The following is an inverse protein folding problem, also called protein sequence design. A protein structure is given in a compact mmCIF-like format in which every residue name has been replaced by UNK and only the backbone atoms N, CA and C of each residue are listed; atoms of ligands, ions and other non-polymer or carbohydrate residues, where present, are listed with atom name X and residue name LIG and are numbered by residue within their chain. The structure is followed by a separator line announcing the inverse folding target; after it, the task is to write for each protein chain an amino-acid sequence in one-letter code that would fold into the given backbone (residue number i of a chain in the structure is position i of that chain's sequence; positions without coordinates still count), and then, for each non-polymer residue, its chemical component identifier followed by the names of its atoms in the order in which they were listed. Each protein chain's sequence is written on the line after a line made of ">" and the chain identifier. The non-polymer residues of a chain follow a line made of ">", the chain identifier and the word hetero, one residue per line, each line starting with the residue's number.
data_IF_208471213489
#
_entry.id   IF_208471213489
#
_cell.length_a   1.000
_cell.length_b   1.000
_cell.length_c   1.000
_cell.angle_alpha   90.00
_cell.angle_beta   90.00
_cell.angle_gamma   90.00
#
_symmetry.space_group_name_H-M   'P 1'
#
loop_
_entity.id
_entity.type
_entity.pdbx_description
1 polymer ?
#
# COMPACT_ATOMS: atom_id res chain seq x y z
N UNK A 1 -13.48 -16.76 -4.09
CA UNK A 1 -13.15 -15.93 -5.70
C UNK A 1 -12.31 -14.98 -5.02
N UNK A 2 -11.40 -15.19 -5.45
CA UNK A 2 -9.96 -14.07 -4.99
C UNK A 2 -10.76 -12.70 -5.69
N UNK A 3 -10.60 -11.74 -4.40
CA UNK A 3 -11.65 -10.38 -4.62
C UNK A 3 -10.15 -9.26 -5.07
N UNK A 4 -10.13 -9.55 -6.04
CA UNK A 4 -8.91 -8.63 -7.32
C UNK A 4 -9.13 -7.19 -6.68
N UNK A 5 -7.44 -6.39 -5.91
CA UNK A 5 -7.87 -5.41 -5.21
C UNK A 5 -7.97 -4.16 -6.64
N UNK A 6 -7.87 -4.76 -7.65
CA UNK A 6 -7.84 -4.17 -8.85
C UNK A 6 -9.73 -3.52 -9.14
N UNK A 7 -10.89 -4.30 -8.59
CA UNK A 7 -12.21 -4.17 -8.83
C UNK A 7 -12.72 -2.91 -7.56
N UNK A 8 -12.01 -2.66 -6.82
CA UNK A 8 -12.54 -1.88 -5.92
C UNK A 8 -12.01 -0.39 -6.44
N UNK A 9 -10.55 -0.17 -7.31
CA UNK A 9 -10.42 1.08 -7.77
C UNK A 9 -11.23 1.39 -9.14
N UNK A 10 -12.22 0.83 -9.49
CA UNK A 10 -13.29 1.24 -10.54
C UNK A 10 -14.53 2.21 -9.87
N UNK A 11 -14.49 1.90 -8.56
CA UNK A 11 -15.33 3.28 -8.01
C UNK A 11 -14.97 4.68 -8.15
N UNK A 12 -13.79 4.74 -8.20
CA UNK A 12 -12.85 6.11 -8.60
C UNK A 12 -13.20 6.30 -10.24
N UNK A 13 -13.56 5.90 -10.80
CA UNK A 13 -13.98 6.44 -12.25
C UNK A 13 -15.32 7.36 -12.48
N UNK A 14 -16.06 7.08 -10.95
CA UNK A 14 -17.44 7.56 -10.73
C UNK A 14 -17.41 8.32 -9.53
N UNK A 15 -16.32 8.61 -8.90
CA UNK A 15 -16.45 8.70 -7.55
C UNK A 15 -17.46 9.88 -6.88
N UNK A 16 -17.67 10.75 -7.60
CA UNK A 16 -18.86 12.21 -7.48
C UNK A 16 -19.61 11.63 -7.36
N UNK A 17 -20.38 10.63 -8.13
CA UNK A 17 -21.35 9.79 -7.68
C UNK A 17 -22.02 8.92 -6.23
N UNK A 18 -20.60 8.53 -6.18
CA UNK A 18 -20.95 7.78 -4.72
C UNK A 18 -20.61 8.33 -3.57
N UNK A 19 -19.55 9.36 -3.50
CA UNK A 19 -19.70 10.80 -2.16
C UNK A 19 -20.78 11.08 -2.33
N UNK A 20 -22.14 11.78 -3.63
CA UNK A 20 -23.06 12.28 -3.40
C UNK A 20 -24.37 11.63 -2.92
N UNK A 21 -23.92 10.20 -3.05
CA UNK A 21 -25.00 8.95 -2.56
C UNK A 21 -24.69 8.86 -0.95
N UNK A 22 -23.45 8.85 -0.92
CA UNK A 22 -23.07 8.46 1.09
C UNK A 22 -23.30 9.80 1.22
N UNK A 23 -23.52 11.11 1.49
CA UNK A 23 -23.73 12.63 1.79
C UNK A 23 -25.46 12.59 1.66
N UNK A 24 -26.23 12.19 0.42
CA UNK A 24 -27.52 12.41 0.64
C UNK A 24 -28.03 11.15 1.11
N UNK A 25 -27.34 10.18 1.31
CA UNK A 25 -28.32 9.14 2.77
C UNK A 25 -28.20 9.58 4.07
N UNK A 26 -27.22 10.88 4.37
CA UNK A 26 -27.53 11.07 5.68
C UNK A 26 -28.74 12.35 6.10
N UNK A 27 -29.83 12.28 5.27
CA UNK A 27 -30.71 12.96 5.38
C UNK A 27 -31.69 12.23 6.33
N UNK A 28 -31.68 12.80 7.60
CA UNK A 28 -32.30 12.53 8.64
C UNK A 28 -33.81 12.52 8.23
N UNK A 29 -34.45 13.80 7.48
CA UNK A 29 -36.47 13.23 7.23
C UNK A 29 -36.84 12.03 6.39
N UNK A 30 -35.62 11.40 5.91
CA UNK A 30 -36.26 10.08 5.53
C UNK A 30 -35.81 8.76 5.63
N UNK A 31 -34.94 8.93 6.94
CA UNK A 31 -34.20 7.87 7.88
C UNK A 31 -35.52 6.88 8.51
N UNK A 32 -36.50 7.33 8.87
CA UNK A 32 -37.74 6.92 9.95
C UNK A 32 -38.65 5.54 9.06
N UNK A 33 -38.41 5.70 8.10
CA UNK A 33 -38.73 4.57 7.02
C UNK A 33 -37.58 3.24 6.77
N UNK A 34 -36.28 3.91 7.09
CA UNK A 34 -35.44 2.29 7.10
C UNK A 34 -35.39 1.97 8.73
N UNK A 35 -36.13 2.38 10.14
CA UNK A 35 -35.71 2.37 11.21
C UNK A 35 -36.54 0.95 11.45
N UNK A 36 -37.40 0.29 11.21
CA UNK A 36 -38.20 -1.10 11.38
C UNK A 36 -36.83 -1.92 11.21
N UNK A 37 -36.26 -2.95 9.92
CA UNK A 37 -35.90 -3.69 9.84
C UNK A 37 -34.01 -3.53 10.92
N UNK A 38 -33.48 -2.23 11.15
CA UNK A 38 -32.76 -1.80 11.62
C UNK A 38 -32.96 -2.28 13.15
N UNK A 39 -34.31 -1.84 13.67
CA UNK A 39 -34.22 -2.28 14.94
C UNK A 39 -34.37 -3.84 15.17
N UNK A 40 -35.22 -4.63 14.51
CA UNK A 40 -35.61 -5.72 14.26
C UNK A 40 -34.11 -6.60 14.35
N UNK A 41 -33.23 -6.21 13.10
CA UNK A 41 -31.50 -6.56 13.98
C UNK A 41 -30.99 -6.31 15.02
N UNK A 42 -31.24 -5.65 15.67
CA UNK A 42 -30.84 -5.27 17.32
C UNK A 42 -31.30 -5.93 18.21
N UNK A 43 -32.49 -6.45 17.66
CA UNK A 43 -33.40 -7.33 19.03
C UNK A 43 -32.98 -8.78 18.76
N UNK A 44 -33.10 -9.36 17.45
CA UNK A 44 -32.41 -10.92 17.11
C UNK A 44 -31.05 -11.19 17.38
N UNK A 45 -30.29 -9.90 17.71
CA UNK A 45 -28.89 -10.09 17.63
C UNK A 45 -28.56 -11.16 19.05
N UNK A 46 -28.48 -12.47 19.13
CA UNK A 46 -27.60 -13.10 20.23
C UNK A 46 -26.34 -12.60 20.15
N UNK A 47 -26.35 -11.59 21.10
CA UNK A 47 -24.85 -10.95 21.82
C UNK A 47 -23.75 -10.69 20.96
N UNK A 48 -22.89 -9.52 21.39
CA UNK A 48 -23.56 -8.20 20.88
C UNK A 48 -22.87 -8.29 19.14
N UNK A 49 -23.62 -8.63 18.58
CA UNK A 49 -23.28 -8.18 17.11
C UNK A 49 -23.07 -6.84 17.44
N UNK A 50 -22.08 -6.34 17.27
CA UNK A 50 -21.98 -4.76 17.22
C UNK A 50 -22.36 -4.31 15.82
N UNK A 51 -23.96 -4.25 15.79
CA UNK A 51 -24.27 -3.62 14.65
C UNK A 51 -23.68 -2.49 14.68
N UNK A 52 -23.53 -1.58 13.05
CA UNK A 52 -23.30 -0.41 12.78
C UNK A 52 -24.57 0.37 13.59
N UNK A 53 -24.57 1.25 14.23
CA UNK A 53 -25.25 1.85 15.60
C UNK A 53 -26.38 2.27 14.46
N UNK A 54 -27.77 1.90 15.36
CA UNK A 54 -29.11 2.28 14.26
C UNK A 54 -29.08 3.29 13.01
N UNK A 55 -28.22 4.86 13.10
CA UNK A 55 -27.87 5.88 12.23
C UNK A 55 -27.15 4.86 11.04
N UNK A 56 -26.48 4.40 11.58
CA UNK A 56 -25.64 4.06 10.00
C UNK A 56 -26.56 2.70 9.42
N UNK A 57 -27.10 1.77 10.33
CA UNK A 57 -27.76 1.02 9.58
C UNK A 57 -28.74 1.63 8.59
N UNK A 58 -29.49 2.64 8.97
CA UNK A 58 -30.63 3.25 8.55
C UNK A 58 -29.98 3.82 7.22
N UNK A 59 -28.74 4.54 7.23
CA UNK A 59 -27.72 5.08 5.99
C UNK A 59 -28.14 4.45 5.31
N UNK A 60 -27.30 3.06 5.52
CA UNK A 60 -27.04 1.87 4.74
C UNK A 60 -28.40 1.06 3.44
N UNK A 61 -28.71 1.21 4.71
CA UNK A 61 -30.24 0.85 3.44
C UNK A 61 -31.11 1.90 2.51
N UNK A 62 -31.09 3.17 3.01
CA UNK A 62 -30.79 3.95 2.61
C UNK A 62 -30.47 4.49 1.10
N UNK A 63 -29.41 4.12 1.47
CA UNK A 63 -27.98 4.41 0.54
C UNK A 63 -28.21 3.29 -0.81
N UNK A 64 -28.70 2.03 -0.53
CA UNK A 64 -29.03 0.76 -1.48
C UNK A 64 -30.10 1.30 -2.37
N UNK A 65 -31.38 1.64 -1.73
CA UNK A 65 -32.46 2.11 -2.04
C UNK A 65 -31.61 3.42 -3.21
N UNK A 66 -31.39 3.99 -3.00
CA UNK A 66 -30.54 5.49 -3.55
C UNK A 66 -30.25 4.94 -4.77
N UNK A 67 -29.02 4.14 -4.43
CA UNK A 67 -27.83 3.43 -5.72
C UNK A 67 -29.03 2.64 -6.95
N UNK A 68 -29.78 1.53 -6.45
CA UNK A 68 -30.75 0.50 -7.38
C UNK A 68 -31.90 1.95 -8.04
N UNK A 69 -32.24 2.90 -7.12
CA UNK A 69 -33.19 3.82 -8.09
C UNK A 69 -32.87 4.33 -9.35
N UNK A 70 -31.48 5.02 -8.96
CA UNK A 70 -30.74 5.10 -10.09
C UNK A 70 -29.81 4.83 -11.21
N UNK A 71 -30.04 3.66 -10.79
CA UNK A 71 -29.51 2.37 -11.74
C UNK A 71 -30.43 1.52 -11.97
N UNK A 72 -32.01 2.06 -12.04
CA UNK A 72 -33.14 1.54 -12.82
C UNK A 72 -33.60 0.29 -12.51
N UNK A 73 -33.70 0.08 -10.57
CA UNK A 73 -33.63 -0.56 -9.94
C UNK A 73 -32.66 -2.16 -10.28
N UNK A 74 -31.34 -1.95 -10.52
CA UNK A 74 -30.16 -3.01 -10.65
C UNK A 74 -28.53 -2.41 -10.17
N UNK A 75 -28.19 -3.66 -9.36
CA UNK A 75 -26.80 -2.69 -9.30
C UNK A 75 -25.77 -3.63 -9.77
N UNK A 76 -24.90 -3.07 -10.39
CA UNK A 76 -24.14 -3.63 -11.50
C UNK A 76 -22.75 -3.37 -10.49
N UNK A 77 -21.82 -4.32 -11.12
CA UNK A 77 -20.42 -4.67 -10.27
C UNK A 77 -19.45 -3.69 -9.15
N UNK A 78 -19.93 -2.12 -9.93
CA UNK A 78 -19.46 -0.93 -9.25
C UNK A 78 -20.12 -0.61 -8.27
N UNK A 79 -21.54 -1.01 -8.44
CA UNK A 79 -22.38 0.06 -7.20
C UNK A 79 -22.42 -1.38 -6.26
N UNK A 80 -22.11 -2.38 -6.39
CA UNK A 80 -21.60 -3.71 -5.55
C UNK A 80 -20.28 -3.14 -4.80
N UNK A 81 -19.43 -2.81 -5.48
CA UNK A 81 -18.08 -2.90 -4.94
C UNK A 81 -18.27 -1.96 -3.98
N UNK A 82 -19.09 -0.44 -4.14
CA UNK A 82 -18.94 0.84 -3.40
C UNK A 82 -20.02 -0.01 -2.13
N UNK A 83 -21.13 -0.58 -2.37
CA UNK A 83 -21.99 -0.62 -0.86
C UNK A 83 -21.00 -1.59 -0.03
N UNK A 84 -20.43 -2.47 -0.56
CA UNK A 84 -19.67 -3.57 0.06
C UNK A 84 -18.16 -2.69 0.79
N UNK A 85 -17.76 -1.84 0.29
CA UNK A 85 -16.71 -0.62 0.92
C UNK A 85 -17.23 0.17 2.18
N UNK A 86 -18.25 0.66 1.56
CA UNK A 86 -18.97 1.68 2.81
C UNK A 86 -19.54 0.91 3.95
N UNK A 87 -20.10 0.04 4.10
CA UNK A 87 -20.46 -0.95 5.18
C UNK A 87 -19.19 -1.45 5.88
N UNK A 88 -18.24 -1.80 5.00
CA UNK A 88 -17.00 -2.53 5.44
C UNK A 88 -16.38 -1.25 6.69
N UNK A 89 -16.43 -0.21 5.92
CA UNK A 89 -16.08 1.06 6.67
C UNK A 89 -16.83 1.54 7.91
N UNK A 90 -17.81 0.98 8.10
CA UNK A 90 -18.58 1.94 9.46
C UNK A 90 -17.75 0.35 10.37
N UNK A 91 -18.33 -1.11 9.63
CA UNK A 91 -18.10 -2.65 10.66
C UNK A 91 -16.65 -2.45 11.58
N UNK A 92 -16.00 -2.25 10.32
CA UNK A 92 -14.01 -2.12 11.21
C UNK A 92 -14.11 -0.95 12.62
N UNK A 93 -15.19 0.12 12.37
CA UNK A 93 -14.75 0.85 13.67
C UNK A 93 -14.92 0.39 15.04
N UNK A 94 -15.95 -0.91 15.18
CA UNK A 94 -16.13 -1.60 15.88
C UNK A 94 -16.30 -3.15 16.27
N UNK A 95 -14.74 -3.52 15.31
CA UNK A 95 -13.85 -4.88 14.91
C UNK A 95 -12.71 -4.68 16.29
N UNK A 96 -13.60 -4.70 17.86
CA UNK A 96 -12.45 -5.29 18.62
C UNK A 96 -12.04 -6.27 18.71
N UNK A 97 -12.38 -7.65 18.84
CA UNK A 97 -11.99 -9.00 18.85
C UNK A 97 -12.85 -9.64 17.98
N UNK A 98 -13.66 -9.56 17.40
CA UNK A 98 -14.62 -10.43 16.26
C UNK A 98 -15.09 -9.60 14.94
N UNK A 99 -14.17 -10.26 13.80
CA UNK A 99 -14.88 -9.26 12.51
C UNK A 99 -16.09 -9.57 12.58
N UNK A 100 -16.99 -8.67 11.81
CA UNK A 100 -18.42 -8.91 11.72
C UNK A 100 -18.52 -9.18 10.26
N UNK A 101 -18.85 -10.37 9.88
CA UNK A 101 -19.13 -10.37 8.48
C UNK A 101 -20.16 -10.26 7.70
N UNK A 102 -19.96 -9.24 6.59
CA UNK A 102 -20.80 -8.51 6.02
C UNK A 102 -22.10 -8.84 5.30
N UNK A 103 -21.84 -10.20 4.31
CA UNK A 103 -22.54 -10.52 4.34
C UNK A 103 -23.68 -11.26 4.93
N UNK A 104 -23.46 -12.04 6.26
CA UNK A 104 -24.47 -12.46 7.28
C UNK A 104 -25.25 -11.02 8.06
N UNK A 105 -24.30 -10.44 7.77
CA UNK A 105 -25.25 -9.27 8.45
C UNK A 105 -26.55 -8.71 7.20
N UNK A 106 -25.96 -8.59 6.07
CA UNK A 106 -26.70 -8.14 5.10
C UNK A 106 -28.33 -9.41 5.26
N UNK A 107 -27.64 -10.30 4.74
CA UNK A 107 -28.67 -11.50 5.04
C UNK A 107 -29.95 -11.23 6.00
N UNK A 108 -29.12 -10.75 7.28
CA UNK A 108 -30.26 -10.64 7.97
C UNK A 108 -31.13 -9.88 7.92
N UNK A 109 -30.37 -8.14 7.33
CA UNK A 109 -31.27 -7.18 7.09
C UNK A 109 -32.41 -7.75 5.88
N UNK A 110 -31.68 -8.35 4.77
CA UNK A 110 -32.87 -8.71 3.75
C UNK A 110 -34.04 -9.68 4.46
N UNK A 111 -33.61 -10.32 5.24
CA UNK A 111 -34.98 -11.07 5.56
C UNK A 111 -35.90 -9.99 6.15
N UNK A 112 -35.76 -8.90 6.81
CA UNK A 112 -36.41 -8.38 7.61
C UNK A 112 -36.87 -7.10 6.78
N UNK A 113 -36.92 -6.97 5.54
CA UNK A 113 -37.02 -5.96 4.22
C UNK A 113 -37.01 -6.38 3.33
N UNK A 114 -37.68 -6.87 2.02
CA UNK A 114 -37.56 -7.60 1.08
C UNK A 114 -36.85 -7.16 0.23
N UNK A 115 -37.47 -5.72 0.15
CA UNK A 115 -37.07 -4.32 -0.97
C UNK A 115 -35.87 -3.72 -0.93
N UNK A 116 -34.93 -4.48 0.26
CA UNK A 116 -33.57 -4.49 -0.20
C UNK A 116 -32.76 -5.49 -0.72
N UNK A 117 -33.42 -6.95 -0.71
CA UNK A 117 -32.97 -8.22 -0.98
C UNK A 117 -32.81 -7.76 -2.28
N UNK A 118 -31.38 -8.27 -2.62
CA UNK A 118 -30.43 -8.11 -4.14
C UNK A 118 -29.77 -9.40 -4.08
N UNK A 119 -30.13 -10.16 -4.88
CA UNK A 119 -28.81 -11.27 -4.93
C UNK A 119 -27.64 -10.83 -5.94
N UNK A 120 -27.63 -10.19 -5.94
CA UNK A 120 -26.51 -9.59 -7.09
C UNK A 120 -25.48 -8.74 -5.76
N UNK A 121 -26.17 -7.78 -5.17
CA UNK A 121 -25.06 -7.51 -3.84
C UNK A 121 -24.42 -8.35 -2.94
N UNK A 122 -25.82 -9.54 -2.61
CA UNK A 122 -25.18 -10.48 -1.92
C UNK A 122 -23.92 -11.34 -2.36
N UNK A 123 -23.49 -11.16 -3.51
CA UNK A 123 -22.97 -12.29 -4.29
C UNK A 123 -21.39 -11.13 -3.97
N UNK A 124 -21.49 -10.20 -4.62
CA UNK A 124 -20.86 -9.24 -3.94
C UNK A 124 -19.89 -8.79 -2.64
N UNK A 125 -20.93 -8.87 -1.29
CA UNK A 125 -20.51 -8.82 -0.41
C UNK A 125 -19.84 -9.78 0.00
N UNK A 126 -18.45 -9.02 1.26
CA UNK A 126 -17.45 -9.75 1.64
C UNK A 126 -16.67 -8.81 2.64
N UNK A 127 -16.08 -9.24 3.74
CA UNK A 127 -15.29 -8.41 4.22
C UNK A 127 -13.99 -8.51 3.53
N UNK A 128 -13.59 -7.30 3.23
CA UNK A 128 -12.46 -6.49 2.51
C UNK A 128 -11.22 -6.51 3.38
N UNK A 129 -9.97 -7.39 2.09
CA UNK A 129 -8.57 -7.39 2.71
C UNK A 129 -8.18 -5.79 3.80
N UNK A 130 -7.38 -5.95 4.38
CA UNK A 130 -7.10 -4.69 5.12
C UNK A 130 -6.29 -3.39 4.34
N UNK A 131 -5.35 -4.27 3.60
CA UNK A 131 -4.03 -3.46 2.52
C UNK A 131 -5.11 -2.49 1.44
N UNK A 132 -6.19 -3.60 1.07
CA UNK A 132 -7.10 -3.09 0.19
C UNK A 132 -8.02 -2.04 0.67
N UNK A 133 -8.41 -2.12 1.35
CA UNK A 133 -9.62 -1.28 2.31
C UNK A 133 -8.75 0.05 2.60
N UNK A 134 -7.47 -0.24 3.31
CA UNK A 134 -7.25 1.42 3.90
C UNK A 134 -7.08 1.85 2.43
N UNK A 135 -5.93 1.82 1.40
CA UNK A 135 -5.85 1.94 0.13
C UNK A 135 -6.97 2.74 -0.61
N UNK A 136 -7.87 2.12 -0.29
CA UNK A 136 -9.30 2.37 -1.05
C UNK A 136 -10.03 3.62 0.05
N UNK A 137 -9.99 3.09 1.28
CA UNK A 137 -10.88 4.63 2.35
C UNK A 137 -9.68 5.61 2.07
N UNK A 138 -8.23 5.54 1.78
CA UNK A 138 -7.49 6.75 2.16
C UNK A 138 -8.13 7.33 0.43
N UNK A 139 -8.27 6.94 -0.40
CA UNK A 139 -8.44 7.38 -2.13
C UNK A 139 -9.95 8.12 -1.86
N UNK A 140 -10.70 7.05 -1.03
CA UNK A 140 -12.37 7.80 -0.82
C UNK A 140 -12.86 9.01 0.09
N UNK A 141 -11.77 9.62 1.18
CA UNK A 141 -11.77 10.34 1.87
C UNK A 141 -11.17 11.25 1.62
N UNK A 142 -10.48 11.44 0.53
CA UNK A 142 -9.59 12.48 -0.13
C UNK A 142 -10.91 12.96 -1.17
N UNK A 143 -11.66 12.06 -2.06
CA UNK A 143 -12.51 12.81 -2.61
C UNK A 143 -13.36 13.88 -1.47
N UNK A 144 -14.29 12.78 -0.52
CA UNK A 144 -14.47 13.25 0.16
C UNK A 144 -14.61 14.72 1.04
N UNK A 145 -13.23 15.26 0.82
CA UNK A 145 -12.86 16.31 1.45
C UNK A 145 -12.72 17.23 0.23
N UNK A 146 -12.18 16.74 -1.29
CA UNK A 146 -12.17 17.58 -2.21
C UNK A 146 -13.72 17.83 -2.42
N UNK A 147 -14.74 17.18 -2.54
CA UNK A 147 -16.54 17.31 -3.03
C UNK A 147 -17.17 18.30 -1.46
N UNK A 148 -16.03 18.33 -0.82
CA UNK A 148 -16.88 19.02 0.62
C UNK A 148 -16.40 20.46 0.69
N UNK A 149 -14.67 20.58 -0.46
CA UNK A 149 -14.35 22.00 -0.56
C UNK A 149 -14.83 22.49 -1.82
N UNK A 150 -15.03 21.66 -2.87
CA UNK A 150 -15.43 22.19 -4.52
C UNK A 150 -16.49 21.93 -4.71
N UNK A 151 -17.42 22.70 -5.12
CA UNK A 151 -18.84 22.43 -5.99
C UNK A 151 -18.89 22.38 -7.27
N UNK A 152 -18.88 21.18 -8.31
CA UNK A 152 -18.23 21.18 -9.29
C UNK A 152 -19.68 21.61 -9.98
N UNK A 153 -21.24 21.62 -9.45
CA UNK A 153 -22.27 22.21 -10.23
C UNK A 153 -22.12 23.26 -9.93
N UNK A 154 -21.79 24.73 -8.91
CA UNK A 154 -21.29 25.45 -9.04
C UNK A 154 -20.16 26.27 -9.55
N UNK A 155 -18.87 25.26 -9.76
CA UNK A 155 -17.74 25.26 -10.89
C UNK A 155 -16.78 26.11 -9.38
N UNK A 156 -17.27 26.03 -8.18
CA UNK A 156 -16.62 27.23 -7.09
C UNK A 156 -16.27 25.87 -5.84
N UNK A 157 -15.74 27.14 -4.92
CA UNK A 157 -15.16 27.10 -3.91
C UNK A 157 -16.81 26.50 -2.89
N UNK A 158 -16.95 25.81 -2.17
CA UNK A 158 -18.37 25.99 -1.27
C UNK A 158 -18.26 25.95 -0.26
N UNK A 159 -17.32 25.78 0.61
CA UNK A 159 -16.71 25.79 2.20
C UNK A 159 -16.69 27.29 2.57
N UNK A 160 -17.03 27.48 4.06
CA UNK A 160 -16.44 28.87 4.89
C UNK A 160 -14.76 28.52 4.87
N UNK A 161 -14.44 29.96 5.12
CA UNK A 161 -12.55 30.44 5.49
C UNK A 161 -12.62 29.27 6.41
N UNK A 162 -13.11 28.88 7.76
CA UNK A 162 -12.63 28.28 8.64
C UNK A 162 -12.61 26.94 8.00
N UNK A 163 -14.57 26.56 7.43
CA UNK A 163 -14.34 24.83 7.26
C UNK A 163 -13.57 24.61 6.22
N UNK A 164 -13.13 25.36 5.50
CA UNK A 164 -12.09 25.41 4.13
C UNK A 164 -10.38 24.97 4.87
N UNK A 165 -10.21 25.90 5.79
CA UNK A 165 -9.19 24.85 6.15
C UNK A 165 -8.73 23.80 7.25
N UNK A 166 -9.84 23.89 7.52
CA UNK A 166 -10.02 22.37 8.54
C UNK A 166 -10.33 21.24 7.18
N UNK A 167 -11.06 21.13 6.35
CA UNK A 167 -10.70 20.39 4.88
C UNK A 167 -9.59 20.18 4.51
N UNK A 168 -9.41 21.04 4.41
CA UNK A 168 -7.86 21.21 3.39
C UNK A 168 -6.77 20.52 4.26
N UNK A 169 -6.56 21.02 5.67
CA UNK A 169 -5.96 20.56 6.94
C UNK A 169 -5.66 18.96 6.80
N UNK A 170 -7.57 18.30 7.06
CA UNK A 170 -7.61 16.89 6.64
C UNK A 170 -7.15 16.60 5.42
N UNK A 171 -7.55 16.82 4.42
CA UNK A 171 -6.84 16.35 3.14
C UNK A 171 -5.31 16.32 3.32
N UNK A 172 -4.57 17.14 3.07
CA UNK A 172 -3.47 17.49 3.30
C UNK A 172 -2.53 16.08 4.20
N UNK A 173 -3.56 15.73 5.84
CA UNK A 173 -2.79 14.46 6.28
C UNK A 173 -3.22 13.11 5.86
N UNK A 174 -4.46 13.10 5.30
CA UNK A 174 -4.87 11.73 4.82
C UNK A 174 -4.08 11.54 3.54
N UNK A 175 -3.70 12.54 2.56
CA UNK A 175 -2.61 12.58 1.44
C UNK A 175 -1.45 11.68 2.06
N UNK A 176 -1.11 12.30 2.80
CA UNK A 176 0.34 11.77 3.62
C UNK A 176 0.42 10.79 3.51
N UNK A 177 -1.09 9.73 4.34
CA UNK A 177 -0.89 8.52 4.35
C UNK A 177 -0.88 7.75 3.27
N UNK A 178 -1.71 8.53 2.40
CA UNK A 178 -1.89 8.16 0.75
C UNK A 178 -0.03 7.42 0.06
N UNK A 179 0.33 8.87 0.52
CA UNK A 179 2.10 8.66 0.21
C UNK A 179 2.71 7.90 0.77
N UNK A 180 3.00 7.23 1.61
CA UNK A 180 3.46 6.68 2.54
C UNK A 180 2.94 5.17 2.45
N UNK A 181 1.74 4.94 1.71
CA UNK A 181 1.16 3.64 1.48
C UNK A 181 1.56 3.37 -0.23
N UNK A 182 1.40 4.47 -0.72
CA UNK A 182 1.93 4.17 -2.50
C UNK A 182 3.41 3.64 -2.76
N UNK A 183 3.14 2.99 -3.51
CA UNK A 183 4.97 2.06 -3.33
C UNK A 183 5.48 2.53 -5.18
N UNK A 184 6.65 2.43 -4.90
CA UNK A 184 7.46 2.68 -5.85
C UNK A 184 6.83 2.54 -6.87
N UNK A 185 6.49 1.10 -7.45
CA UNK A 185 6.03 1.08 -8.35
C UNK A 185 4.69 0.87 -8.34
N UNK A 186 4.40 1.68 -9.98
CA UNK A 186 3.27 2.22 -11.03
C UNK A 186 1.99 1.38 -10.28
N UNK A 187 1.51 1.05 -8.82
CA UNK A 187 0.03 0.22 -8.48
C UNK A 187 -1.28 1.52 -9.17
N UNK A 188 -2.05 0.70 -9.46
CA UNK A 188 -3.24 1.16 -9.55
C UNK A 188 -3.27 2.61 -8.25
N UNK A 189 -3.47 1.96 -7.17
CA UNK A 189 -3.65 3.28 -5.91
C UNK A 189 -2.30 4.44 -6.22
N UNK A 190 -1.53 4.31 -6.17
CA UNK A 190 -0.56 4.93 -6.66
C UNK A 190 -0.91 5.73 -8.28
N UNK A 191 -1.06 5.40 -9.11
CA UNK A 191 -2.04 6.17 -10.39
C UNK A 191 -2.84 6.94 -9.94
N UNK A 192 -4.33 6.63 -8.84
CA UNK A 192 -5.03 7.00 -8.64
C UNK A 192 -4.79 8.65 -7.76
N UNK A 193 -3.79 8.40 -6.83
CA UNK A 193 -3.65 8.90 -5.79
C UNK A 193 -3.12 10.03 -6.62
N UNK A 194 -1.88 10.28 -7.24
CA UNK A 194 -1.23 11.56 -8.52
C UNK A 194 -2.45 11.60 -9.16
N UNK A 195 -3.56 10.61 -9.85
CA UNK A 195 -4.56 11.59 -10.42
C UNK A 195 -5.36 13.16 -9.42
N UNK A 196 -5.34 12.39 -8.26
CA UNK A 196 -6.40 12.69 -7.52
C UNK A 196 -5.69 14.50 -7.05
N UNK A 197 -4.35 14.59 -7.01
CA UNK A 197 -3.42 15.05 -6.65
C UNK A 197 -3.35 16.47 -7.79
N UNK A 198 -3.25 15.83 -8.82
CA UNK A 198 -3.33 16.85 -10.39
C UNK A 198 -4.74 17.76 -9.88
N UNK A 199 -5.79 16.71 -9.78
CA UNK A 199 -7.45 17.40 -10.05
C UNK A 199 -7.45 18.27 -8.35
N UNK A 200 -6.96 18.13 -7.50
CA UNK A 200 -6.85 19.33 -6.02
C UNK A 200 -5.83 20.29 -6.51
N UNK A 201 -4.14 19.94 -6.90
CA UNK A 201 -4.32 21.52 -7.87
C UNK A 201 -4.88 22.22 -8.59
N UNK A 202 -6.01 21.72 -9.41
CA UNK A 202 -6.89 22.65 -9.92
C UNK A 202 -7.86 23.52 -9.58
N UNK A 203 -7.87 23.39 -8.29
CA UNK A 203 -8.60 23.98 -7.19
C UNK A 203 -7.98 25.45 -7.02
N UNK A 204 -7.05 25.58 -7.44
CA UNK A 204 -6.17 26.61 -7.39
C UNK A 204 -6.73 28.15 -8.34
N UNK A 205 -7.21 27.44 -10.03
CA UNK A 205 -7.82 28.16 -10.86
C UNK A 205 -9.29 28.24 -10.79
N UNK A 206 -10.17 27.81 -9.27
CA UNK A 206 -11.72 27.88 -9.38
C UNK A 206 -11.99 29.24 -9.25
N UNK A 207 -13.18 30.04 -8.88
CA UNK A 207 -13.81 31.09 -8.49
C UNK A 207 -14.29 30.70 -6.89
N UNK A 208 -13.70 31.95 -6.19
CA UNK A 208 -13.94 31.44 -4.95
C UNK A 208 -15.53 32.67 -4.80
N UNK A 209 -17.06 32.15 -4.08
CA UNK A 209 -17.83 32.68 -3.60
C UNK A 209 -17.60 33.38 -2.97
N UNK A 210 -17.01 33.35 -1.96
CA UNK A 210 -16.91 34.31 -0.41
C UNK A 210 -15.38 35.49 -1.01
N UNK A 211 -15.51 36.58 -0.82
CA UNK A 211 -14.74 37.67 -1.06
C UNK A 211 -13.74 37.37 0.02
N UNK A 212 -14.01 37.13 1.37
CA UNK A 212 -13.19 36.78 2.55
C UNK A 212 -12.12 35.29 2.45
N UNK A 213 -12.49 33.99 1.24
CA UNK A 213 -11.61 32.79 1.28
C UNK A 213 -11.04 33.41 -0.36
N UNK A 214 -9.51 33.48 0.07
CA UNK A 214 -8.67 33.65 -0.88
C UNK A 214 -8.06 32.19 -1.18
N UNK A 215 -8.19 31.76 -2.66
CA UNK A 215 -7.74 30.38 -2.97
C UNK A 215 -6.27 29.85 -2.93
N UNK A 216 -6.04 31.13 -3.05
CA UNK A 216 -4.09 30.97 -2.30
C UNK A 216 -3.93 30.43 -1.22
N UNK A 217 -4.76 30.58 -0.24
CA UNK A 217 -5.00 29.84 1.16
C UNK A 217 -4.76 28.44 1.27
N UNK A 218 -5.48 27.86 0.13
CA UNK A 218 -5.49 26.19 -0.16
C UNK A 218 -3.83 25.95 0.34
N UNK A 219 -3.98 24.42 1.59
CA UNK A 219 -2.53 23.81 1.85
C UNK A 219 -2.55 23.30 0.46
N UNK A 220 -1.29 23.72 -0.09
CA UNK A 220 -0.50 22.27 -0.69
C UNK A 220 -0.23 21.11 -0.52
N UNK A 221 -0.60 20.01 -0.98
CA UNK A 221 -0.60 18.90 -1.05
C UNK A 221 0.94 18.90 -1.18
N UNK A 222 1.39 17.93 0.15
CA UNK A 222 3.06 17.60 0.30
C UNK A 222 3.88 16.56 -0.63
N UNK A 223 4.79 16.76 -1.01
CA UNK A 223 5.53 15.73 -2.41
C UNK A 223 5.79 14.56 -1.24
N UNK A 224 6.31 13.59 -2.38
CA UNK A 224 6.81 12.11 -1.93
C UNK A 224 8.15 12.62 -1.01
N UNK A 225 9.24 13.56 -1.37
CA UNK A 225 10.47 13.79 -0.82
C UNK A 225 10.39 14.61 0.84
N UNK A 226 8.87 15.35 0.80
CA UNK A 226 8.85 16.13 2.09
C UNK A 226 7.97 15.17 3.03
N UNK A 227 7.26 14.39 2.49
CA UNK A 227 6.85 12.83 3.31
C UNK A 227 7.73 11.98 3.97
N UNK A 228 8.64 11.36 3.14
CA UNK A 228 10.11 10.80 3.06
C UNK A 228 10.87 11.36 4.00
N UNK A 229 11.14 12.46 4.00
CA UNK A 229 11.89 13.59 4.93
C UNK A 229 11.10 13.05 6.63
N UNK A 230 9.98 13.61 6.57
CA UNK A 230 9.33 13.52 7.71
C UNK A 230 8.84 12.92 8.58
N UNK A 231 8.75 11.01 8.26
CA UNK A 231 8.49 10.02 8.65
C UNK A 231 9.81 9.45 8.77
N UNK A 232 10.64 9.92 8.20
CA UNK A 232 12.35 8.79 7.74
C UNK A 232 12.24 7.60 7.53
N UNK A 233 11.49 8.00 5.66
CA UNK A 233 11.52 6.81 4.83
C UNK A 233 12.69 6.56 3.85
N UNK A 234 13.43 5.43 4.03
CA UNK A 234 14.88 5.36 3.87
C UNK A 234 14.35 4.82 2.51
N UNK A 235 14.92 5.83 1.42
CA UNK A 235 14.97 5.72 0.07
C UNK A 235 16.23 4.47 -0.14
N UNK A 236 15.96 2.96 -0.25
CA UNK A 236 16.97 2.69 -0.15
C UNK A 236 17.92 2.52 -1.44
N UNK A 237 16.97 3.05 -2.46
CA UNK A 237 17.55 2.65 -3.93
C UNK A 237 18.64 4.29 -4.08
N UNK A 238 18.14 5.20 -3.61
CA UNK A 238 19.04 6.49 -3.19
C UNK A 238 20.13 6.68 -2.54
N UNK A 239 19.93 5.83 -1.19
CA UNK A 239 21.12 5.19 -0.65
C UNK A 239 22.15 4.55 -0.92
N UNK A 240 21.73 3.51 -1.70
CA UNK A 240 22.64 2.31 -2.31
C UNK A 240 23.35 3.23 -3.52
N UNK A 241 22.61 3.93 -4.79
CA UNK A 241 23.56 4.81 -5.63
C UNK A 241 24.68 5.43 -5.00
N UNK A 242 24.26 6.55 -3.84
CA UNK A 242 25.01 7.26 -3.08
C UNK A 242 25.90 7.07 -2.45
N UNK A 243 26.21 5.38 -1.74
CA UNK A 243 27.38 4.61 -1.33
C UNK A 243 27.60 4.43 -2.77
N UNK A 244 27.72 3.45 -3.38
CA UNK A 244 28.56 3.25 -4.63
C UNK A 244 28.71 4.17 -5.44
N UNK A 245 28.25 5.58 -4.84
CA UNK A 245 29.03 6.59 -5.82
C UNK A 245 30.11 6.58 -5.22
N UNK A 246 30.46 6.79 -3.81
CA UNK A 246 31.30 7.34 -2.57
C UNK A 246 32.04 6.12 -2.42
N UNK A 247 31.96 5.15 -2.79
CA UNK A 247 32.79 4.01 -2.45
C UNK A 247 33.28 2.69 -3.58
N UNK A 248 32.27 3.12 -4.39
CA UNK A 248 33.03 2.53 -6.00
C UNK A 248 34.06 2.40 -6.60
N UNK A 249 34.54 3.99 -6.58
CA UNK A 249 35.90 4.83 -6.81
C UNK A 249 37.18 3.84 -5.80
N UNK A 250 36.90 3.89 -4.40
CA UNK A 250 37.58 3.21 -3.98
C UNK A 250 37.98 1.69 -3.65
N UNK A 251 37.11 1.21 -3.75
CA UNK A 251 36.97 -0.76 -4.57
C UNK A 251 37.90 -0.48 -5.67
N UNK A 252 37.84 0.09 -6.77
CA UNK A 252 38.34 0.04 -8.04
C UNK A 252 39.55 0.52 -8.20
N UNK A 253 39.89 1.49 -6.87
CA UNK A 253 41.17 1.91 -7.47
C UNK A 253 42.37 0.74 -6.65
N UNK A 254 41.30 0.09 -5.27
CA UNK A 254 42.28 -0.81 -4.61
C UNK A 254 42.54 -2.44 -5.16
N UNK A 255 41.16 -2.98 -6.61
CA UNK A 255 41.21 -3.48 -7.54
C UNK A 255 42.37 -2.86 -8.62
N UNK A 256 42.02 -2.06 -8.89
CA UNK A 256 43.70 -1.73 -9.99
C UNK A 256 44.85 -1.81 -9.26
N UNK A 257 45.33 -1.50 -8.27
CA UNK A 257 46.65 -1.44 -7.21
C UNK A 257 46.86 -2.72 -7.12
N UNK A 258 45.97 -4.06 -6.86
CA UNK A 258 46.17 -5.43 -6.23
C UNK A 258 46.72 -5.64 -8.32
N UNK A 259 45.81 -5.60 -9.18
CA UNK A 259 46.61 -5.67 -10.70
C UNK A 259 47.09 -5.62 -10.97
N UNK A 260 48.17 -3.58 -10.54
CA UNK A 260 48.91 -3.54 -10.87
C UNK A 260 50.63 -3.93 -10.20
N UNK A 261 50.38 -4.46 -8.90
CA UNK A 261 51.12 -5.25 -8.11
C UNK A 261 51.26 -6.52 -8.55
N UNK A 262 50.18 -7.47 -9.01
CA UNK A 262 50.61 -9.09 -9.91
C UNK A 262 51.27 -8.54 -11.03
N UNK A 263 51.34 -7.17 -11.76
CA UNK A 263 52.32 -6.67 -12.63
C UNK A 263 53.40 -6.24 -12.50
N UNK A 264 54.04 -5.92 -11.37
CA UNK A 264 55.57 -5.61 -11.33
C UNK A 264 56.29 -6.34 -11.90
N UNK A 265 57.04 -5.91 -13.48
CA UNK A 265 58.20 -6.42 -13.72
C UNK A 265 59.06 -6.83 -13.31
N UNK A 266 59.43 -6.32 -12.20
CA UNK A 266 60.91 -6.81 -11.31
C UNK A 266 60.65 -7.90 -10.23
N UNK A 267 60.17 -9.05 -11.29
CA UNK A 267 60.75 -10.30 -10.07
C UNK A 267 62.40 -10.61 -11.33
N UNK A 268 63.44 -9.42 -10.57
CA UNK A 268 64.49 -10.32 -10.89
C UNK A 268 65.11 -10.15 -9.09
N UNK A 269 65.54 -11.20 -8.77
CA UNK A 269 67.02 -11.75 -7.54
C UNK A 269 67.89 -10.93 -8.09
N UNK A 270 68.85 -10.22 -7.59
CA UNK A 270 70.14 -9.64 -7.87
C UNK A 270 70.58 -10.53 -7.51
N UNK A 271 71.38 -11.63 -8.03
CA UNK A 271 72.49 -12.69 -7.51
C UNK A 271 73.80 -12.02 -7.23
N UNK A 272 73.90 -11.43 -6.36
CA UNK A 272 75.70 -10.84 -5.70
C UNK A 272 76.19 -11.90 -5.75
N UNK A 273 77.44 -11.89 -6.52
CA UNK A 273 78.60 -12.93 -6.36
C UNK A 273 79.35 -12.25 -5.26
N UNK A 274 79.59 -12.27 -4.67
CA UNK A 274 80.66 -12.10 -3.72
C UNK A 274 81.84 -13.46 -3.33
N UNK A 275 83.25 -13.14 -4.11
CA UNK A 275 84.21 -13.96 -3.80
C UNK A 275 85.16 -13.26 -2.46
N UNK A 276 84.96 -13.91 -1.61
CA UNK A 276 86.39 -14.06 -0.87
C UNK A 276 86.05 -14.22 1.10
N UNK A 277 86.26 -15.71 1.37
CA UNK A 277 87.20 -16.17 2.28
C UNK A 277 86.63 -15.69 3.89
N UNK A 278 86.04 -16.34 4.61
CA UNK A 278 86.70 -17.55 5.06
C UNK A 278 85.80 -18.86 5.55
N UNK A 279 86.35 -19.27 5.43
CA UNK A 279 85.79 -21.34 5.65
C UNK A 279 86.40 -21.77 6.50
N UNK A 280 85.98 -21.90 8.01
CA UNK A 280 86.07 -23.08 8.33
C UNK A 280 85.15 -24.28 8.60
N UNK A 281 85.98 -25.46 8.38
CA UNK A 281 84.94 -26.70 7.94
C UNK A 281 84.50 -27.34 9.33
N UNK A 282 83.22 -28.37 8.96
CA UNK A 282 82.97 -29.72 9.19
C UNK A 282 81.91 -30.45 8.43
N UNK A 283 82.68 -31.19 8.11
CA UNK A 283 81.86 -33.09 7.19
C UNK A 283 80.72 -32.97 7.40
N UNK A 284 80.97 -33.91 5.88
CA UNK A 284 80.10 -34.75 5.43
C UNK A 284 79.33 -35.81 5.95
N UNK A 285 78.34 -36.39 5.33
CA UNK A 285 77.89 -37.40 4.98
C UNK A 285 76.21 -38.02 4.83
N UNK A 286 75.33 -38.45 3.72
CA UNK A 286 75.49 -39.39 2.31
C UNK A 286 74.66 -39.42 1.91
N UNK A 287 74.21 -40.15 0.38
CA UNK A 287 73.72 -39.85 -0.56
C UNK A 287 72.18 -41.08 -0.29
N UNK A 288 71.56 -40.79 -1.43
CA UNK A 288 71.04 -42.15 -1.82
C UNK A 288 69.04 -41.92 -1.81
N UNK A 289 68.43 -42.63 -2.34
CA UNK A 289 68.50 -42.27 -4.16
C UNK A 289 67.49 -42.36 -4.55
N UNK A 290 67.36 -42.22 -6.33
CA UNK A 290 66.16 -42.29 -7.29
C UNK A 290 64.85 -42.90 -7.36
N UNK A 291 64.15 -42.31 -8.31
CA UNK A 291 63.45 -42.97 -9.70
C UNK A 291 62.43 -43.87 -9.04
N UNK A 292 61.33 -44.51 -9.67
CA UNK A 292 60.90 -43.65 -11.37
C UNK A 292 59.19 -44.16 -11.13
N UNK A 293 58.14 -43.28 -11.68
CA UNK A 293 57.05 -43.82 -12.61
C UNK A 293 55.57 -44.45 -12.37
N UNK A 294 54.72 -44.27 -12.51
CA UNK A 294 53.81 -43.95 -13.99
C UNK A 294 52.14 -44.04 -13.48
N UNK A 295 51.75 -42.88 -14.64
CA UNK A 295 50.51 -42.97 -15.29
C UNK A 295 49.15 -43.62 -14.23
N UNK A 296 47.93 -42.98 -14.84
CA UNK A 296 47.29 -42.35 -15.53
C UNK A 296 45.86 -42.04 -15.21
N UNK A 297 45.28 -40.54 -16.11
CA UNK A 297 43.99 -40.05 -16.37
C UNK A 297 42.66 -40.31 -15.82
N UNK A 298 42.07 -39.26 -15.95
CA UNK A 298 40.48 -38.98 -15.98
C UNK A 298 38.97 -38.61 -14.51
N UNK A 299 38.50 -37.75 -14.53
CA UNK A 299 37.34 -36.71 -14.47
C UNK A 299 36.55 -37.06 -13.71
N UNK A 300 36.12 -36.42 -12.98
CA UNK A 300 34.70 -35.59 -13.42
C UNK A 300 33.78 -35.05 -12.09
N UNK A 301 33.62 -33.73 -12.38
CA UNK A 301 32.22 -33.13 -11.24
C UNK A 301 31.88 -32.98 -9.95
N UNK A 302 31.65 -32.07 -9.17
CA UNK A 302 30.93 -31.65 -8.66
C UNK A 302 30.05 -31.98 -7.42
N UNK A 303 29.83 -31.03 -6.47
CA UNK A 303 28.92 -30.81 -5.62
C UNK A 303 28.40 -31.44 -4.51
N UNK A 304 28.76 -31.12 -3.29
CA UNK A 304 28.22 -31.54 -2.05
C UNK A 304 27.05 -30.44 -1.92
N UNK A 305 25.75 -30.77 -0.77
CA UNK A 305 24.87 -29.43 -0.52
C UNK A 305 24.34 -29.88 1.07
N UNK A 306 24.20 -29.10 1.66
CA UNK A 306 24.09 -29.37 3.21
C UNK A 306 22.83 -28.67 3.45
N UNK A 307 21.77 -29.54 3.35
CA UNK A 307 20.84 -29.75 4.61
C UNK A 307 20.26 -28.82 5.62
N UNK A 308 18.45 -29.03 4.98
CA UNK A 308 17.85 -28.30 6.62
C UNK A 308 17.32 -29.63 7.27
N UNK A 309 17.14 -28.96 8.84
CA UNK A 309 16.16 -30.26 9.61
C UNK A 309 14.60 -29.85 9.12
N UNK A 310 13.54 -30.70 9.27
CA UNK A 310 12.46 -30.12 9.45
C UNK A 310 11.63 -30.93 10.73
N UNK A 311 11.15 -30.44 11.35
CA UNK A 311 10.45 -30.94 12.73
C UNK A 311 8.87 -31.37 12.19
N UNK A 312 8.70 -32.71 12.22
CA UNK A 312 6.83 -33.42 12.44
C UNK A 312 6.75 -33.78 13.81
N UNK A 313 5.13 -33.79 14.09
CA UNK A 313 4.67 -34.12 15.31
C UNK A 313 3.93 -35.05 14.90
N UNK A 314 3.48 -36.40 15.49
CA UNK A 314 2.68 -36.90 15.19
C UNK A 314 1.18 -37.34 15.88
N UNK A 315 -0.02 -37.27 15.56
CA UNK A 315 -0.71 -37.65 15.81
C UNK A 315 -0.40 -39.18 17.30
N UNK A 316 -1.16 -38.79 18.90
CA UNK A 316 -1.48 -40.15 18.94
C UNK A 316 -3.27 -39.68 19.86
#
# INVERSE_FOLDING_TARGET
>A
MDDDASDYYEIFKDIQKYVHYSDFSKNKGVLDGFKPPCVKLLENSDHPFVVPNLLDCQIFLYMIKLVKTANSNTLNKVNCKFLNFWINEKLRKYEQDKPICVKTLYSKLASFDANINDDNLLKHLNNIDNNIFENVNILYKLYEFYYKIYNETNGSISCTVVSCKQLTDSCFNEYKKGIINCPKDQSEFCRLLKQFESQYKLLKNKSSPSRDFNISELIKLPTYEEVAKEFGIIDWEDIIIKICYILGPMFGIMLISLCLNKFNPFGKVPCIKLRGQNKRKHNLHDESHKKAHTYDNKNIKKNMIYKLPYNSADYS
#
